data_IF_715538628877
#
_entry.id   IF_715538628877
#
_cell.length_a   1.000
_cell.length_b   1.000
_cell.length_c   1.000
_cell.angle_alpha   90.00
_cell.angle_beta   90.00
_cell.angle_gamma   90.00
#
_symmetry.space_group_name_H-M   'P 1'
#
loop_
_entity.id
_entity.type
_entity.pdbx_description
1 polymer ?
#
# COMPACT_ATOMS: atom_id res chain seq x y z
N UNK A 1 -24.67 -14.90 -5.87
CA UNK A 1 -22.91 -14.77 -5.98
C UNK A 1 -22.38 -13.10 -5.72
N UNK A 2 -23.32 -12.44 -4.82
CA UNK A 2 -23.50 -11.39 -4.28
C UNK A 2 -22.85 -11.24 -2.92
N UNK A 3 -22.14 -12.04 -1.81
CA UNK A 3 -21.58 -11.60 -0.55
C UNK A 3 -20.23 -12.41 -0.41
N UNK A 4 -19.68 -12.87 -1.69
CA UNK A 4 -18.09 -13.02 -1.06
C UNK A 4 -17.48 -11.66 -1.71
N UNK A 5 -17.76 -10.21 -1.88
CA UNK A 5 -17.08 -9.19 -2.18
C UNK A 5 -17.01 -8.57 -0.76
N UNK A 6 -17.75 -8.90 0.14
CA UNK A 6 -17.83 -8.38 1.29
C UNK A 6 -17.60 -8.94 2.37
N UNK A 7 -16.36 -9.89 2.22
CA UNK A 7 -15.51 -10.77 2.89
C UNK A 7 -14.05 -10.80 2.74
N UNK A 8 -13.30 -10.39 1.75
CA UNK A 8 -12.36 -10.32 1.56
C UNK A 8 -10.96 -8.89 1.84
N UNK A 9 -10.54 -8.99 2.49
CA UNK A 9 -9.90 -7.65 3.11
C UNK A 9 -9.39 -6.21 2.35
N UNK A 10 -9.48 -5.33 2.98
CA UNK A 10 -8.42 -4.36 1.79
C UNK A 10 -7.02 -4.22 2.08
N UNK A 11 -6.29 -4.24 0.77
CA UNK A 11 -4.99 -4.01 1.12
C UNK A 11 -4.51 -2.57 1.47
N UNK A 12 -3.54 -2.82 2.03
CA UNK A 12 -2.89 -1.22 2.70
C UNK A 12 -1.58 -0.99 2.18
N UNK A 13 -1.34 -0.16 1.37
CA UNK A 13 0.06 -0.21 0.70
C UNK A 13 0.77 0.87 1.75
N UNK A 14 1.84 0.63 2.11
CA UNK A 14 2.58 1.24 3.23
C UNK A 14 3.12 2.35 2.08
N UNK A 15 3.20 2.73 1.10
CA UNK A 15 3.69 3.87 0.47
C UNK A 15 5.34 3.81 0.46
N UNK A 16 6.29 5.34 0.33
CA UNK A 16 7.13 4.86 0.61
C UNK A 16 7.68 4.81 2.08
N UNK A 17 8.43 3.85 2.14
CA UNK A 17 8.39 3.10 3.49
C UNK A 17 9.59 4.03 4.63
N UNK A 18 10.37 5.56 3.34
CA UNK A 18 11.01 6.25 4.24
C UNK A 18 10.51 7.20 4.74
N UNK A 19 9.25 7.63 3.95
CA UNK A 19 8.27 8.64 4.13
C UNK A 19 7.42 8.63 5.41
N UNK A 20 6.50 9.36 5.38
CA UNK A 20 5.58 9.38 6.43
C UNK A 20 4.46 8.31 6.12
N UNK A 21 3.82 8.15 5.42
CA UNK A 21 3.34 6.71 5.02
C UNK A 21 2.85 5.82 6.39
N UNK A 22 3.85 5.09 6.69
CA UNK A 22 3.76 3.93 7.22
C UNK A 22 3.98 4.33 8.93
N UNK A 23 3.92 5.47 8.98
CA UNK A 23 3.44 6.34 10.52
C UNK A 23 1.65 6.66 10.77
N UNK A 24 1.75 6.96 9.46
CA UNK A 24 0.24 7.21 9.09
C UNK A 24 -0.53 6.06 9.28
N UNK A 25 -0.30 5.05 8.16
CA UNK A 25 -1.31 3.97 8.10
C UNK A 25 -1.13 3.58 10.23
N UNK A 26 -0.09 3.47 10.43
CA UNK A 26 -0.14 2.95 12.22
C UNK A 26 -0.87 3.81 12.88
N UNK A 27 -1.01 4.57 12.87
CA UNK A 27 -1.81 5.83 13.70
C UNK A 27 -3.20 5.44 13.60
N UNK A 28 -3.44 5.67 12.01
CA UNK A 28 -4.73 5.86 11.26
C UNK A 28 -6.14 4.18 11.63
N UNK A 29 -4.80 2.76 11.88
CA UNK A 29 -5.61 2.04 12.52
C UNK A 29 -5.48 1.80 13.34
N UNK A 30 -4.49 2.38 14.56
CA UNK A 30 -4.44 1.56 15.91
C UNK A 30 -5.96 1.44 16.32
N UNK A 31 -6.22 0.77 17.60
CA UNK A 31 -7.49 0.52 17.94
C UNK A 31 -8.55 0.23 17.37
N UNK A 32 -8.04 -0.12 15.82
CA UNK A 32 -9.65 -1.28 15.01
C UNK A 32 -9.46 -2.41 15.13
N UNK A 33 -10.61 -2.62 15.88
CA UNK A 33 -10.72 -4.54 16.03
C UNK A 33 -11.46 -5.11 15.16
N UNK A 34 -11.67 -4.11 13.95
CA UNK A 34 -12.40 -5.34 12.46
C UNK A 34 -11.33 -5.80 11.82
N UNK A 35 -10.36 -5.25 11.81
CA UNK A 35 -8.65 -5.70 11.02
C UNK A 35 -9.13 -6.17 9.82
N UNK A 36 -10.06 -6.00 9.13
CA UNK A 36 -10.68 -6.18 7.53
C UNK A 36 -9.73 -5.23 6.99
N UNK A 37 -8.29 -5.87 6.59
CA UNK A 37 -6.92 -4.90 6.07
C UNK A 37 -5.90 -6.51 5.94
N UNK A 38 -4.87 -6.22 5.36
CA UNK A 38 -4.01 -6.77 5.68
C UNK A 38 -2.56 -5.45 4.85
N UNK A 39 -2.09 -5.45 5.57
CA UNK A 39 -0.32 -4.37 5.72
C UNK A 39 0.47 -4.30 4.57
N UNK A 40 1.21 -3.77 3.34
CA UNK A 40 1.45 -4.25 2.64
C UNK A 40 3.11 -3.58 2.68
N UNK A 41 4.22 -3.82 3.12
CA UNK A 41 5.43 -3.31 3.29
C UNK A 41 6.80 -4.15 3.53
N UNK A 42 7.81 -3.68 3.78
CA UNK A 42 9.19 -4.28 3.81
C UNK A 42 8.76 -4.91 5.77
N UNK A 43 9.92 -5.55 5.82
CA UNK A 43 9.85 -6.77 6.73
C UNK A 43 9.29 -6.60 8.25
N UNK A 44 10.70 -5.11 8.76
CA UNK A 44 10.77 -4.20 9.58
C UNK A 44 9.40 -3.65 10.07
N UNK A 45 8.52 -3.28 9.13
CA UNK A 45 7.39 -2.44 9.13
C UNK A 45 6.75 -3.70 9.72
N UNK A 46 6.30 -4.52 8.68
CA UNK A 46 5.20 -5.78 8.89
C UNK A 46 4.95 -6.85 10.39
N UNK A 47 6.69 -6.76 10.62
CA UNK A 47 6.66 -7.28 11.76
C UNK A 47 5.88 -6.03 13.17
N UNK A 48 6.70 -5.56 12.96
CA UNK A 48 5.95 -4.32 14.00
C UNK A 48 4.73 -4.04 14.27
N UNK A 49 3.75 -4.06 12.44
CA UNK A 49 2.42 -3.89 12.75
C UNK A 49 1.67 -4.83 12.83
N UNK A 50 2.05 -6.25 12.63
CA UNK A 50 1.82 -7.88 13.47
C UNK A 50 2.17 -7.82 15.07
N UNK A 51 3.15 -7.08 15.52
CA UNK A 51 3.22 -7.44 17.22
C UNK A 51 2.76 -6.15 17.88
N UNK A 52 2.56 -4.90 17.10
CA UNK A 52 1.91 -3.99 17.95
C UNK A 52 0.22 -3.91 18.01
N UNK A 53 -0.34 -4.61 16.74
CA UNK A 53 -1.94 -4.06 16.04
C UNK A 53 -2.15 -5.55 16.26
N UNK A 54 -1.78 -6.09 15.70
CA UNK A 54 -2.27 -7.73 15.19
C UNK A 54 -2.65 -7.58 14.34
N UNK A 55 -1.87 -7.04 12.67
CA UNK A 55 -2.64 -6.39 11.23
C UNK A 55 -2.17 -8.03 11.05
N UNK A 56 -2.91 -8.44 9.98
CA UNK A 56 -2.37 -9.09 8.96
C UNK A 56 -1.43 -8.50 8.22
N UNK A 57 -0.21 -9.17 7.49
CA UNK A 57 0.89 -8.68 6.61
C UNK A 57 1.23 -9.51 5.63
N UNK A 58 1.44 -8.67 4.39
CA UNK A 58 2.14 -9.20 3.60
C UNK A 58 3.68 -8.43 3.19
N UNK A 59 4.78 -9.31 3.58
CA UNK A 59 5.67 -8.85 3.12
C UNK A 59 6.72 -8.81 2.18
N UNK A 60 6.82 -7.39 0.93
CA UNK A 60 7.72 -7.07 -0.05
C UNK A 60 9.02 -6.32 0.39
N UNK A 61 9.68 -6.49 -0.89
CA UNK A 61 11.26 -6.02 -0.63
C UNK A 61 11.86 -6.81 -0.14
N UNK A 62 13.48 -5.93 -0.42
CA UNK A 62 14.89 -7.17 0.03
C UNK A 62 14.56 -7.11 1.84
N UNK A 63 15.02 -8.83 1.87
CA UNK A 63 14.41 -8.77 3.63
C UNK A 63 15.51 -8.48 4.54
N UNK A 64 16.96 -7.48 4.12
CA UNK A 64 17.51 -6.89 4.98
C UNK A 64 17.07 -5.31 4.76
N UNK A 65 15.76 -5.01 4.26
CA UNK A 65 15.99 -3.35 4.12
C UNK A 65 15.32 -3.18 5.58
N UNK A 66 15.76 -1.53 5.62
CA UNK A 66 15.62 -1.17 6.63
C UNK A 66 15.43 0.68 6.41
N UNK A 67 14.40 0.98 6.57
CA UNK A 67 13.65 2.58 6.30
C UNK A 67 14.48 3.36 6.84
N UNK A 68 15.62 4.21 6.21
CA UNK A 68 15.72 5.60 7.12
C UNK A 68 14.52 6.92 6.87
N UNK A 69 13.86 7.06 8.16
CA UNK A 69 12.63 8.01 7.87
C UNK A 69 13.25 9.31 7.48
N UNK A 70 12.61 9.82 6.87
CA UNK A 70 12.43 11.28 6.23
C UNK A 70 13.73 11.12 4.77
N UNK A 71 14.24 10.42 4.56
CA UNK A 71 15.33 9.76 3.38
C UNK A 71 15.00 8.35 2.58
N UNK A 72 13.83 8.69 1.81
CA UNK A 72 13.72 8.45 0.71
C UNK A 72 14.70 7.76 -0.07
N UNK A 73 14.61 6.98 -0.77
CA UNK A 73 16.18 6.16 -1.70
C UNK A 73 15.17 5.51 -3.19
N UNK A 74 16.21 4.54 -3.96
CA UNK A 74 16.21 4.03 -4.67
C UNK A 74 15.18 2.59 -3.82
N UNK A 75 15.93 2.01 -3.04
CA UNK A 75 15.61 1.57 -2.29
C UNK A 75 14.52 1.29 -2.18
N UNK A 76 13.47 2.50 -1.18
CA UNK A 76 12.72 2.61 -0.82
C UNK A 76 11.29 2.97 -1.75
N UNK A 77 11.81 3.51 -3.30
CA UNK A 77 11.12 3.30 -3.82
C UNK A 77 10.73 2.17 -4.75
N UNK A 78 11.74 0.97 -4.85
CA UNK A 78 11.74 -0.31 -5.15
C UNK A 78 10.48 -1.05 -4.37
N UNK A 79 10.91 -0.74 -3.06
CA UNK A 79 9.42 -1.25 -1.90
C UNK A 79 8.17 -1.27 -2.08
N UNK A 80 7.87 0.20 -2.37
CA UNK A 80 6.84 0.82 -2.83
C UNK A 80 6.17 0.49 -3.79
N UNK A 81 6.93 0.21 -5.29
CA UNK A 81 6.24 -0.20 -6.13
C UNK A 81 5.78 -1.99 -5.93
N UNK A 82 6.63 -2.25 -5.45
CA UNK A 82 6.44 -4.14 -4.77
C UNK A 82 5.17 -4.09 -4.12
N UNK A 83 4.96 -3.01 -3.34
CA UNK A 83 3.84 -3.32 -2.58
C UNK A 83 2.82 -2.65 -3.31
N UNK A 84 2.87 -1.74 -4.20
CA UNK A 84 1.45 -1.66 -5.12
C UNK A 84 1.57 -2.68 -5.94
N UNK A 85 2.39 -2.96 -6.77
CA UNK A 85 2.58 -4.29 -7.47
C UNK A 85 1.00 -5.59 -6.78
N UNK A 86 1.98 -5.68 -5.35
CA UNK A 86 1.41 -6.82 -5.00
C UNK A 86 -0.04 -6.60 -4.56
N UNK A 87 -0.53 -5.40 -4.26
CA UNK A 87 -2.07 -4.52 -4.10
C UNK A 87 -2.73 -5.44 -5.52
N UNK A 88 -1.98 -4.79 -6.45
CA UNK A 88 -2.60 -4.59 -8.12
C UNK A 88 -3.04 -6.25 -8.15
N UNK A 89 -2.24 -7.19 -7.92
CA UNK A 89 -2.40 -8.43 -8.09
C UNK A 89 -3.04 -9.10 -7.20
N UNK A 90 -3.27 -8.59 -5.98
CA UNK A 90 -4.36 -9.70 -4.83
C UNK A 90 -5.84 -9.16 -5.70
N UNK A 91 -5.78 -7.95 -6.11
CA UNK A 91 -7.39 -7.87 -6.29
C UNK A 91 -7.16 -8.60 -7.52
N UNK A 92 -6.91 -8.61 -8.62
CA UNK A 92 -7.00 -9.28 -9.52
C UNK A 92 -6.99 -11.18 -8.63
N UNK A 93 -6.35 -11.50 -8.42
CA UNK A 93 -6.30 -13.11 -7.99
C UNK A 93 -7.52 -13.03 -6.92
N UNK A 94 -8.62 -11.94 -6.28
CA UNK A 94 -9.04 -12.44 -5.55
C UNK A 94 -9.25 -12.27 -3.75
N UNK A 95 -7.77 -12.18 -3.83
CA UNK A 95 -7.17 -11.84 -2.34
C UNK A 95 -7.91 -10.38 -1.42
N UNK A 96 -7.91 -9.87 -2.36
CA UNK A 96 -8.28 -8.23 -2.09
C UNK A 96 -9.01 -7.88 -2.41
N UNK A 97 -10.19 -7.45 -1.98
CA UNK A 97 -11.51 -6.71 -2.51
C UNK A 97 -11.64 -5.26 -2.86
N UNK A 98 -10.27 -4.54 -2.32
CA UNK A 98 -9.72 -3.00 -2.79
C UNK A 98 -8.45 -2.62 -1.99
N UNK A 99 -7.88 -1.71 -2.91
CA UNK A 99 -6.58 -1.01 -2.31
C UNK A 99 -6.37 0.72 -1.47
N UNK A 100 -6.44 0.69 -0.40
CA UNK A 100 -5.65 1.78 0.08
C UNK A 100 -4.26 2.25 0.01
N UNK A 101 -3.97 3.00 -0.76
CA UNK A 101 -2.40 3.29 -0.84
C UNK A 101 -1.79 4.64 -0.09
N UNK A 102 -0.68 4.44 0.82
CA UNK A 102 0.26 4.91 1.06
C UNK A 102 0.93 6.22 0.01
N UNK A 103 0.90 7.28 0.48
CA UNK A 103 2.11 8.32 -0.34
C UNK A 103 3.93 7.77 -1.07
N UNK A 104 3.60 7.95 -1.94
CA UNK A 104 4.84 7.66 -2.78
C UNK A 104 5.53 8.88 -3.21
N UNK A 105 6.97 8.82 -3.12
CA UNK A 105 7.73 9.92 -3.64
C UNK A 105 7.75 9.33 -5.11
N UNK A 106 7.37 10.53 -6.53
CA UNK A 106 7.24 10.74 -7.64
C UNK A 106 8.92 10.60 -8.44
N UNK A 107 9.65 11.12 -7.39
CA UNK A 107 10.84 11.89 -7.88
C UNK A 107 11.54 10.18 -7.64
N UNK A 108 11.58 9.35 -6.95
CA UNK A 108 12.22 8.26 -6.35
C UNK A 108 11.69 7.00 -7.59
N UNK A 109 10.81 7.17 -7.74
CA UNK A 109 9.80 6.08 -8.45
C UNK A 109 9.94 6.10 -9.76
N UNK A 110 10.43 7.28 -10.58
CA UNK A 110 10.83 8.02 -11.58
C UNK A 110 12.25 7.17 -12.44
N UNK A 111 12.68 7.50 -11.10
CA UNK A 111 14.41 7.18 -10.90
C UNK A 111 14.74 5.01 -11.29
N UNK A 112 13.80 4.74 -10.79
CA UNK A 112 13.41 3.28 -10.99
C UNK A 112 13.06 2.56 -12.39
N UNK A 113 12.61 3.90 -12.92
CA UNK A 113 11.29 3.48 -14.53
C UNK A 113 9.61 3.40 -14.30
N UNK A 114 9.85 3.61 -13.04
CA UNK A 114 8.19 4.34 -13.05
C UNK A 114 7.24 4.77 -13.96
N UNK A 115 7.00 4.04 -14.96
CA UNK A 115 6.76 4.87 -16.25
C UNK A 115 5.55 5.68 -15.87
N UNK A 116 4.88 5.74 -14.69
CA UNK A 116 3.68 6.04 -14.51
C UNK A 116 3.47 7.50 -14.00
N UNK A 117 2.61 8.76 -14.34
CA UNK A 117 2.37 9.94 -13.76
C UNK A 117 1.86 9.78 -12.15
N UNK A 118 1.51 8.73 -11.55
CA UNK A 118 0.90 8.95 -10.37
C UNK A 118 0.46 6.97 -10.33
N UNK A 119 -0.09 6.95 -9.08
CA UNK A 119 -0.54 5.77 -8.36
C UNK A 119 -2.30 5.63 -9.28
N UNK A 120 -3.19 6.59 -9.50
CA UNK A 120 -4.11 6.25 -10.12
C UNK A 120 -4.02 5.70 -11.60
N UNK A 121 -3.03 6.27 -12.57
CA UNK A 121 -2.53 5.20 -14.17
C UNK A 121 -1.80 4.31 -13.60
N UNK A 122 -1.30 4.27 -12.67
CA UNK A 122 -0.67 2.53 -12.24
C UNK A 122 -2.14 1.99 -11.90
N UNK A 123 -2.85 1.72 -11.20
CA UNK A 123 -4.11 0.89 -10.67
C UNK A 123 -4.69 0.79 -12.56
N UNK A 124 -5.21 2.27 -13.00
CA UNK A 124 -5.68 1.79 -14.16
C UNK A 124 -5.27 0.87 -14.91
N UNK A 125 -4.03 0.87 -15.23
CA UNK A 125 -3.39 0.46 -16.38
C UNK A 125 -3.04 -1.61 -15.78
N UNK A 126 -2.68 -1.29 -14.15
CA UNK A 126 -3.00 -2.72 -13.89
C UNK A 126 -4.38 -3.99 -14.13
N UNK A 127 -5.15 -2.66 -13.53
CA UNK A 127 -6.83 -3.12 -14.29
C UNK A 127 -7.73 -3.62 -14.79
N UNK A 128 -7.20 -2.92 -15.99
CA UNK A 128 -7.48 -2.14 -17.25
C UNK A 128 -8.73 -1.46 -17.86
N UNK A 129 -8.74 -0.41 -17.15
CA UNK A 129 -9.72 0.74 -16.74
C UNK A 129 -9.46 2.10 -16.83
N UNK A 130 -10.49 2.85 -16.86
CA UNK A 130 -10.07 4.35 -17.24
C UNK A 130 -10.51 4.77 -15.96
N UNK A 131 -9.67 5.53 -15.23
CA UNK A 131 -10.21 6.02 -13.96
C UNK A 131 -10.77 7.86 -14.08
N UNK A 132 -11.30 7.32 -12.39
CA UNK A 132 -12.23 9.22 -12.61
C UNK A 132 -10.97 9.22 -11.27
N UNK A 133 -11.33 10.60 -10.81
CA UNK A 133 -10.90 11.07 -9.55
C UNK A 133 -11.57 11.55 -8.98
N UNK A 134 -11.60 11.86 -8.01
CA UNK A 134 -12.83 11.91 -6.61
C UNK A 134 -12.39 12.49 -5.38
N UNK A 135 -12.68 13.93 -5.15
CA UNK A 135 -12.15 14.25 -3.30
C UNK A 135 -13.62 14.26 -2.57
N UNK A 136 -13.41 13.46 -1.78
CA UNK A 136 -14.74 13.06 -1.09
C UNK A 136 -14.51 13.36 0.47
N UNK A 137 -15.97 14.13 1.03
CA UNK A 137 -15.41 14.57 2.39
C UNK A 137 -17.03 14.42 3.19
N UNK A 138 -16.76 14.88 4.47
CA UNK A 138 -18.06 14.95 4.90
C UNK A 138 -19.17 16.28 4.36
N UNK A 139 -18.72 17.12 3.96
CA UNK A 139 -19.10 18.20 3.28
C UNK A 139 -17.41 18.56 2.17
N UNK A 140 -18.33 19.41 1.32
CA UNK A 140 -17.38 19.56 0.68
C UNK A 140 -17.22 21.24 0.46
#
# INVERSE_FOLDING_TARGET
>A
MSNLMHELPLAITCGDPAGVGPEVIEKSIRGDNCKDYVVIGPRTWCESMSNAIGAKTTVVGPEDYIAKLGSPSIQSAEVAVDALREAANGCIEGRYRGVVSGPVSKHWLQLIGFDYPGQTEFFADAWGGCPTMGFVGKSL
#
